data_IF_620530040011
#
_entry.id   IF_620530040011
#
_cell.length_a   1.000
_cell.length_b   1.000
_cell.length_c   1.000
_cell.angle_alpha   90.00
_cell.angle_beta   90.00
_cell.angle_gamma   90.00
#
_symmetry.space_group_name_H-M   'P 1'
#
loop_
_entity.id
_entity.type
_entity.pdbx_description
1 polymer ?
#
# COMPACT_ATOMS: atom_id res chain seq x y z
N UNK A 1 17.67 -3.37 -18.88
CA UNK A 1 16.90 -3.11 -17.91
C UNK A 1 16.24 -1.80 -17.81
N UNK A 2 17.02 -0.89 -18.58
CA UNK A 2 16.11 0.52 -17.91
C UNK A 2 15.05 0.91 -18.39
N UNK A 3 14.43 0.46 -19.75
CA UNK A 3 13.12 0.53 -20.37
C UNK A 3 12.02 0.35 -19.57
N UNK A 4 11.94 -0.99 -18.62
CA UNK A 4 10.65 -1.19 -17.82
C UNK A 4 10.56 0.25 -16.07
N UNK A 5 11.68 0.51 -16.07
CA UNK A 5 11.99 1.48 -15.18
C UNK A 5 11.66 2.72 -15.20
N UNK A 6 12.47 2.56 -16.37
CA UNK A 6 11.88 4.22 -16.98
C UNK A 6 10.28 4.58 -17.31
N UNK A 7 9.38 3.28 -18.07
CA UNK A 7 8.09 3.47 -17.92
C UNK A 7 7.48 3.55 -17.00
N UNK A 8 7.86 2.69 -16.19
CA UNK A 8 7.11 2.53 -14.29
C UNK A 8 7.38 4.00 -14.08
N UNK A 9 8.67 4.23 -13.75
CA UNK A 9 9.10 5.87 -13.70
C UNK A 9 7.88 7.00 -13.96
N UNK A 10 7.39 7.60 -15.37
CA UNK A 10 6.69 8.08 -16.17
C UNK A 10 5.14 7.74 -15.86
N UNK A 11 4.61 6.94 -15.49
CA UNK A 11 3.59 6.17 -15.07
C UNK A 11 3.54 6.48 -13.71
N UNK A 12 4.59 6.34 -12.81
CA UNK A 12 4.25 6.67 -10.94
C UNK A 12 4.21 7.84 -11.14
N UNK A 13 5.28 8.67 -11.59
CA UNK A 13 5.76 10.09 -11.23
C UNK A 13 6.32 10.22 -10.07
N UNK A 14 7.50 9.41 -9.44
CA UNK A 14 7.97 8.82 -8.50
C UNK A 14 9.15 7.71 -8.54
N UNK A 15 9.77 8.17 -8.16
CA UNK A 15 11.21 7.31 -7.76
C UNK A 15 11.85 7.07 -6.05
N UNK A 16 11.94 5.72 -5.70
CA UNK A 16 11.50 4.46 -7.12
C UNK A 16 9.76 4.22 -6.89
N UNK A 17 9.72 3.96 -8.21
CA UNK A 17 8.29 3.63 -8.39
C UNK A 17 7.60 2.31 -8.04
N UNK A 18 8.04 1.38 -7.04
CA UNK A 18 7.53 0.32 -6.37
C UNK A 18 8.46 0.47 -5.06
N UNK A 19 7.79 0.27 -4.24
CA UNK A 19 8.29 -0.21 -2.63
C UNK A 19 7.93 -1.52 -2.07
N UNK A 20 9.31 -2.17 -1.05
CA UNK A 20 8.68 -3.28 -0.78
C UNK A 20 8.55 -3.21 0.28
N UNK A 21 7.24 -3.85 1.03
CA UNK A 21 6.59 -4.05 2.16
C UNK A 21 7.42 -4.75 3.30
N UNK A 22 8.26 -4.14 4.04
CA UNK A 22 9.34 -4.75 5.33
C UNK A 22 8.75 -4.90 6.22
N UNK A 23 7.69 -4.56 6.90
CA UNK A 23 7.20 -4.45 8.15
C UNK A 23 5.39 -5.05 8.23
N UNK A 24 5.09 -5.75 9.12
CA UNK A 24 4.21 -6.56 9.11
C UNK A 24 2.61 -5.59 9.86
N UNK A 25 3.27 -4.33 9.86
CA UNK A 25 1.90 -3.10 10.11
C UNK A 25 1.10 -2.63 9.17
N UNK A 26 1.09 -3.43 8.28
CA UNK A 26 -0.19 -3.65 6.99
C UNK A 26 -0.89 -4.79 6.98
N UNK A 27 -0.60 -6.14 7.25
CA UNK A 27 -0.30 -7.14 7.64
C UNK A 27 -2.14 -7.52 7.75
N UNK A 28 -2.53 -7.83 7.13
CA UNK A 28 -4.14 -8.91 7.43
C UNK A 28 -4.19 -9.56 8.15
N UNK A 29 -3.32 -10.71 8.23
CA UNK A 29 -3.26 -11.59 9.50
C UNK A 29 -2.32 -12.62 8.42
N UNK A 30 -2.39 -14.13 8.91
CA UNK A 30 -1.45 -15.49 9.15
C UNK A 30 -1.14 -15.84 7.53
N UNK A 31 -2.28 -15.45 6.64
CA UNK A 31 -2.20 -15.94 5.33
C UNK A 31 -2.41 -14.97 4.60
N UNK A 32 -1.51 -14.70 3.53
CA UNK A 32 -1.78 -13.43 2.55
C UNK A 32 -2.47 -14.00 1.29
N UNK A 33 -3.05 -12.94 0.92
CA UNK A 33 -4.68 -12.60 0.09
C UNK A 33 -4.22 -12.16 -1.08
N UNK A 34 -4.86 -12.52 -2.39
CA UNK A 34 -4.79 -10.83 -3.70
C UNK A 34 -5.43 -10.21 -3.36
N UNK A 35 -5.06 -8.97 -3.15
CA UNK A 35 -6.11 -7.90 -3.00
C UNK A 35 -5.72 -7.31 -1.35
N UNK A 36 -4.52 -7.45 -0.79
CA UNK A 36 -4.18 -6.82 0.70
C UNK A 36 -2.68 -7.10 0.35
N UNK A 37 -2.26 -5.70 1.09
CA UNK A 37 -0.67 -5.56 1.50
C UNK A 37 -0.52 -6.13 2.96
N UNK A 38 0.80 -7.03 1.84
CA UNK A 38 1.08 -7.68 3.71
C UNK A 38 2.92 -7.73 3.37
N UNK A 39 3.58 -8.27 4.49
CA UNK A 39 5.46 -7.96 4.44
C UNK A 39 5.68 -9.42 3.50
N UNK A 40 6.25 -8.42 2.57
CA UNK A 40 7.07 -9.31 1.86
C UNK A 40 6.17 -9.12 -0.12
N UNK A 41 5.76 -8.19 0.22
CA UNK A 41 5.02 -7.58 -1.22
C UNK A 41 5.36 -6.62 -1.77
N UNK A 42 5.95 -6.37 -3.03
CA UNK A 42 5.81 -5.01 -3.67
C UNK A 42 4.42 -4.55 -4.02
N UNK A 43 4.83 -3.07 -3.86
CA UNK A 43 3.30 -2.31 -4.33
C UNK A 43 3.83 -0.90 -5.36
N UNK A 44 3.26 -0.69 -6.32
CA UNK A 44 3.35 0.30 -6.39
C UNK A 44 2.96 1.92 -6.51
N UNK A 45 3.96 2.62 -6.04
CA UNK A 45 3.93 4.09 -5.30
C UNK A 45 3.35 4.99 -6.39
N UNK A 46 2.51 5.94 -6.75
CA UNK A 46 1.95 6.59 -7.63
C UNK A 46 2.19 8.25 -7.28
N UNK A 47 2.52 8.73 -8.01
CA UNK A 47 2.60 10.56 -7.38
C UNK A 47 0.99 11.06 -7.19
N UNK A 48 0.63 11.73 -5.75
CA UNK A 48 0.02 12.56 -5.66
C UNK A 48 -0.16 13.75 -5.47
N UNK A 49 -0.77 14.74 -6.68
CA UNK A 49 -0.83 15.81 -6.73
C UNK A 49 -1.65 16.76 -5.79
N UNK A 50 -2.86 15.99 -5.58
CA UNK A 50 -3.77 16.62 -5.12
C UNK A 50 -4.65 15.98 -3.77
N UNK A 51 -5.23 16.62 -2.76
CA UNK A 51 -6.06 15.78 -1.70
C UNK A 51 -7.16 14.86 -1.96
N UNK A 52 -7.49 15.53 -2.75
CA UNK A 52 -9.14 14.75 -3.54
C UNK A 52 -8.83 13.55 -4.17
N UNK A 53 -6.92 13.25 -4.47
CA UNK A 53 -6.85 11.45 -4.85
C UNK A 53 -7.07 10.51 -3.90
N UNK A 54 -6.77 11.05 -2.16
CA UNK A 54 -6.67 10.59 -1.74
C UNK A 54 -8.06 10.19 -0.51
N UNK A 55 -8.47 9.14 -0.87
CA UNK A 55 -9.78 9.21 0.08
C UNK A 55 -9.46 8.37 1.63
N UNK A 56 -10.21 9.37 2.45
CA UNK A 56 -9.82 8.34 3.65
C UNK A 56 -10.55 7.49 4.19
N UNK A 57 -9.80 6.67 5.26
CA UNK A 57 -11.25 6.08 5.89
C UNK A 57 -12.58 6.02 6.19
N UNK A 58 -12.90 7.78 7.18
CA UNK A 58 -13.89 8.11 7.23
C UNK A 58 -14.76 8.73 5.98
N UNK A 59 -13.96 9.09 5.04
CA UNK A 59 -14.89 9.54 3.90
C UNK A 59 -15.46 8.14 3.06
N UNK A 60 -14.56 7.04 2.84
CA UNK A 60 -15.10 6.06 2.91
C UNK A 60 -16.41 4.92 3.82
N UNK A 61 -16.38 5.08 5.00
CA UNK A 61 -17.30 4.59 5.71
C UNK A 61 -18.08 5.36 6.06
N UNK A 62 -18.58 6.85 5.63
CA UNK A 62 -19.68 8.18 5.61
C UNK A 62 -20.76 7.67 4.52
N UNK A 63 -21.96 7.40 4.84
CA UNK A 63 -22.72 7.06 4.13
C UNK A 63 -23.58 8.37 3.14
N UNK A 64 -22.78 9.30 3.99
CA UNK A 64 -23.48 10.80 2.78
C UNK A 64 -22.49 11.22 2.10
N UNK A 65 -20.99 10.75 2.12
CA UNK A 65 -19.82 10.80 1.46
C UNK A 65 -20.01 10.27 -0.05
N UNK A 66 -19.78 11.16 -1.39
CA UNK A 66 -20.21 9.95 -2.72
C UNK A 66 -18.81 9.12 -2.58
N UNK A 67 -17.76 9.33 -1.66
CA UNK A 67 -16.89 8.02 -2.01
C UNK A 67 -16.98 6.85 -1.05
N UNK A 68 -18.36 6.81 0.14
CA UNK A 68 -18.77 5.53 0.77
C UNK A 68 -18.52 4.11 -0.27
N UNK A 69 -18.04 3.31 0.43
CA UNK A 69 -18.02 2.13 -0.07
C UNK A 69 -16.22 2.17 -0.31
N UNK A 70 -15.79 3.27 -1.17
CA UNK A 70 -13.81 3.08 -1.30
C UNK A 70 -13.28 2.05 -0.76
N UNK A 71 -13.08 1.40 -1.37
CA UNK A 71 -11.56 0.44 -0.11
C UNK A 71 -10.28 -0.25 -1.52
N UNK A 72 -9.61 0.06 -0.25
CA UNK A 72 -8.04 -0.51 -1.00
C UNK A 72 -7.28 -1.16 0.03
N UNK A 73 -6.65 -2.43 -0.95
CA UNK A 73 -6.02 -3.66 0.11
C UNK A 73 -6.71 -3.98 0.99
N UNK A 74 -7.93 -4.63 0.94
CA UNK A 74 -8.98 -4.97 1.72
C UNK A 74 -9.57 -4.73 2.99
N UNK A 75 -9.52 -2.98 2.93
CA UNK A 75 -10.42 -1.91 4.03
C UNK A 75 -10.94 -0.76 3.11
N UNK A 76 -11.23 0.15 4.07
CA UNK A 76 -12.25 0.89 3.51
C UNK A 76 -10.48 2.27 3.04
N UNK A 77 -10.91 3.38 2.35
CA UNK A 77 -9.56 3.73 2.28
C UNK A 77 -8.33 3.95 1.57
N UNK A 78 -7.62 4.74 1.36
CA UNK A 78 -6.33 4.81 0.89
C UNK A 78 -5.22 4.28 1.53
N UNK A 79 -4.47 3.71 1.20
CA UNK A 79 -3.28 3.76 1.59
C UNK A 79 -1.66 4.32 1.05
N UNK A 80 -1.30 5.25 1.51
CA UNK A 80 -0.04 6.19 1.41
C UNK A 80 1.18 5.96 1.61
N UNK A 81 2.41 6.61 0.90
CA UNK A 81 3.10 6.36 1.54
C UNK A 81 4.03 7.80 1.89
N UNK A 82 4.14 7.70 3.22
CA UNK A 82 4.97 9.26 3.09
C UNK A 82 6.17 9.42 4.08
N UNK A 83 6.72 10.52 4.25
CA UNK A 83 7.97 10.81 5.00
C UNK A 83 7.76 11.14 6.70
N UNK A 84 7.96 10.48 7.71
CA UNK A 84 7.59 11.22 8.93
C UNK A 84 8.47 12.50 9.04
N UNK A 85 7.56 13.05 9.44
CA UNK A 85 7.68 14.96 9.88
C UNK A 85 8.63 15.63 8.90
N UNK A 86 8.85 15.23 7.26
CA UNK A 86 9.09 15.30 5.50
C UNK A 86 10.83 15.06 6.50
N UNK A 87 11.08 14.29 7.26
CA UNK A 87 12.22 14.15 7.26
C UNK A 87 13.12 12.85 6.24
N UNK A 88 14.22 12.77 6.06
CA UNK A 88 14.81 11.75 5.54
C UNK A 88 15.14 10.72 5.99
N UNK A 89 14.19 9.66 6.11
CA UNK A 89 14.25 8.53 6.79
C UNK A 89 13.69 7.56 5.98
N UNK A 90 13.63 6.20 6.19
CA UNK A 90 12.65 5.49 6.06
C UNK A 90 10.99 5.70 6.09
N UNK A 91 10.13 5.86 4.76
CA UNK A 91 9.50 6.04 4.61
C UNK A 91 8.23 5.21 5.17
N UNK A 92 7.36 5.68 5.68
CA UNK A 92 5.68 4.65 6.05
C UNK A 92 5.01 4.33 5.26
N UNK A 93 4.70 3.15 4.99
CA UNK A 93 3.15 3.01 4.16
C UNK A 93 2.16 2.79 5.15
N UNK A 94 0.93 3.63 5.30
CA UNK A 94 0.01 3.02 6.40
C UNK A 94 -1.59 3.46 5.88
N UNK A 95 -2.59 3.04 6.24
CA UNK A 95 -4.03 3.53 5.66
C UNK A 95 -4.13 4.74 5.99
N UNK A 96 -4.45 6.02 5.20
CA UNK A 96 -4.79 7.41 5.73
C UNK A 96 -6.42 6.96 6.09
N UNK A 97 -6.29 7.22 7.53
CA UNK A 97 -7.34 7.48 8.64
C UNK A 97 -8.81 8.79 8.41
N UNK A 98 -8.19 9.67 8.22
CA UNK A 98 -8.78 11.27 8.36
C UNK A 98 -7.95 12.70 7.60
N UNK A 99 -8.26 13.53 7.07
CA UNK A 99 -7.76 14.46 6.84
C UNK A 99 -8.15 15.12 8.00
N UNK A 100 -7.42 15.89 8.44
CA UNK A 100 -7.51 17.00 9.49
C UNK A 100 -7.32 18.61 9.14
N UNK A 101 -8.24 19.35 9.23
CA UNK A 101 -7.89 20.62 8.92
C UNK A 101 -7.49 21.55 10.43
N UNK A 102 -6.81 22.14 10.52
CA UNK A 102 -6.46 23.16 11.24
C UNK A 102 -7.80 24.18 11.55
N UNK A 103 -8.02 24.29 12.77
CA UNK A 103 -8.97 25.70 12.90
C UNK A 103 -8.35 26.50 13.53
N UNK A 104 -7.72 27.71 13.38
CA UNK A 104 -7.06 28.63 13.90
C UNK A 104 -7.93 29.29 14.68
N UNK A 105 -9.58 30.06 14.11
CA UNK A 105 -10.14 30.52 14.79
C UNK A 105 -10.81 30.22 16.32
N UNK A 106 -10.65 28.61 16.22
CA UNK A 106 -10.80 28.11 17.31
C UNK A 106 -10.42 27.76 18.06
N UNK A 107 -8.67 27.82 17.88
CA UNK A 107 -7.65 26.81 18.59
C UNK A 107 -7.28 28.71 19.50
N UNK A 108 -6.71 28.07 20.68
CA UNK A 108 -6.23 29.23 21.41
C UNK A 108 -4.29 28.70 21.96
N UNK A 109 -3.62 29.43 20.68
CA UNK A 109 -2.31 28.14 21.27
C UNK A 109 -1.94 28.50 22.54
N UNK A 110 -2.15 29.97 23.21
CA UNK A 110 -1.28 30.33 24.22
C UNK A 110 -1.89 29.33 25.36
N UNK A 111 -3.11 28.86 25.56
CA UNK A 111 -3.74 27.80 26.02
C UNK A 111 -3.56 26.52 25.83
N UNK A 112 -2.36 26.12 24.99
CA UNK A 112 -2.53 24.77 24.14
C UNK A 112 -4.00 23.97 23.88
N UNK A 113 -4.81 25.00 23.95
CA UNK A 113 -5.94 24.65 22.82
C UNK A 113 -6.42 24.69 21.54
N UNK A 114 -6.01 23.51 20.77
CA UNK A 114 -6.36 22.99 19.69
C UNK A 114 -7.42 22.84 18.92
N UNK A 115 -8.42 23.08 17.80
CA UNK A 115 -9.50 22.62 17.32
C UNK A 115 -9.03 22.52 15.96
N UNK A 116 -10.01 21.43 15.59
CA UNK A 116 -9.81 21.07 13.83
C UNK A 116 -11.41 20.14 13.64
N UNK A 117 -10.97 20.53 12.01
CA UNK A 117 -12.07 20.23 11.35
C UNK A 117 -11.98 19.02 10.51
N UNK A 118 -13.06 17.79 10.19
CA UNK A 118 -12.80 16.74 9.34
C UNK A 118 -13.96 17.45 8.38
N UNK A 119 -13.69 18.05 7.57
CA UNK A 119 -14.75 18.77 6.27
C UNK A 119 -15.33 17.64 5.48
N UNK A 120 -14.76 16.09 5.07
CA UNK A 120 -15.29 15.14 4.48
C UNK A 120 -16.33 14.93 4.81
N UNK A 121 -16.44 14.89 6.28
CA UNK A 121 -17.24 14.08 6.96
C UNK A 121 -18.85 15.16 7.88
N UNK A 122 -18.44 16.76 7.29
CA UNK A 122 -18.96 17.51 8.05
C UNK A 122 -18.79 17.91 9.65
N UNK A 123 -17.72 17.49 9.93
CA UNK A 123 -17.20 17.43 11.80
C UNK A 123 -16.55 18.51 11.75
N UNK A 124 -17.15 19.82 12.80
CA UNK A 124 -16.13 20.96 12.53
C UNK A 124 -15.55 21.30 14.39
N UNK A 125 -15.12 22.06 14.61
CA UNK A 125 -14.56 22.40 15.58
C UNK A 125 -14.19 21.57 16.67
N UNK A 126 -13.54 20.61 16.52
CA UNK A 126 -13.55 19.18 17.62
C UNK A 126 -12.23 18.86 17.80
N UNK A 127 -11.93 18.82 19.45
CA UNK A 127 -11.05 18.27 20.06
C UNK A 127 -10.42 17.01 19.81
N UNK A 128 -11.07 16.40 19.57
CA UNK A 128 -11.02 14.42 18.98
C UNK A 128 -12.04 14.24 18.36
N UNK A 129 -11.72 12.92 17.60
CA UNK A 129 -13.00 12.10 16.68
C UNK A 129 -12.41 10.60 16.94
N UNK A 130 -13.60 9.96 17.24
CA UNK A 130 -14.10 8.53 17.39
C UNK A 130 -14.49 8.25 16.42
N UNK A 131 -13.12 7.09 15.88
CA UNK A 131 -13.35 6.06 14.76
C UNK A 131 -13.41 4.55 14.64
N UNK A 132 -14.80 4.71 14.28
CA UNK A 132 -15.05 2.69 14.08
C UNK A 132 -14.69 2.41 13.18
N UNK A 133 -12.82 1.28 13.69
CA UNK A 133 -12.65 0.89 12.47
C UNK A 133 -12.57 -0.71 12.78
N UNK A 134 -13.01 -1.02 11.77
CA UNK A 134 -13.44 -2.30 11.15
C UNK A 134 -11.64 -3.12 11.06
N UNK A 135 -10.95 -3.10 11.54
CA UNK A 135 -9.89 -4.06 11.21
C UNK A 135 -9.71 -5.67 11.06
N UNK A 136 -9.38 -5.42 9.61
CA UNK A 136 -9.32 -6.75 9.26
C UNK A 136 -10.42 -8.05 9.39
N UNK A 137 -10.74 -8.58 8.31
CA UNK A 137 -11.81 -10.34 8.38
C UNK A 137 -10.75 -10.90 7.71
N UNK A 138 -10.98 -11.82 8.67
CA UNK A 138 -10.41 -13.34 8.12
C UNK A 138 -12.17 -14.28 8.31
N UNK A 139 -12.37 -15.48 7.97
CA UNK A 139 -13.19 -16.47 7.91
C UNK A 139 -14.17 -16.77 9.41
N UNK A 140 -12.98 -16.44 10.58
CA UNK A 140 -13.17 -16.38 11.89
C UNK A 140 -13.01 -15.19 12.63
N UNK A 141 -12.82 -14.12 12.21
CA UNK A 141 -12.43 -12.95 13.22
C UNK A 141 -12.59 -11.67 12.68
N UNK A 142 -13.80 -10.97 13.22
CA UNK A 142 -13.77 -9.52 12.74
C UNK A 142 -13.21 -8.50 13.73
N UNK A 143 -12.21 -7.73 13.67
CA UNK A 143 -11.67 -6.95 15.07
C UNK A 143 -12.19 -5.73 14.43
N UNK A 144 -13.56 -5.43 15.52
CA UNK A 144 -13.73 -4.42 15.73
C UNK A 144 -13.18 -3.63 16.17
N UNK A 145 -12.47 -2.00 16.43
CA UNK A 145 -12.06 -1.23 17.44
C UNK A 145 -12.12 -0.18 17.74
N UNK A 146 -11.91 0.78 18.23
CA UNK A 146 -12.54 2.48 18.39
C UNK A 146 -11.52 3.18 18.35
N UNK A 147 -10.81 3.65 17.26
CA UNK A 147 -9.84 4.79 17.08
C UNK A 147 -10.23 5.80 17.79
N UNK A 148 -9.21 6.25 18.65
CA UNK A 148 -9.59 7.79 19.25
C UNK A 148 -8.48 8.66 18.59
N UNK A 149 -8.66 9.43 18.00
CA UNK A 149 -8.33 10.61 16.97
C UNK A 149 -8.30 11.71 17.85
N UNK A 150 -7.36 11.94 18.89
CA UNK A 150 -6.45 13.36 20.22
C UNK A 150 -6.48 14.50 19.25
N UNK A 151 -7.26 15.09 18.16
CA UNK A 151 -6.62 15.90 17.52
C UNK A 151 -6.23 17.22 18.27
N UNK A 152 -6.71 17.58 19.49
CA UNK A 152 -6.23 18.87 20.17
C UNK A 152 -4.37 18.79 20.76
N UNK A 153 -4.18 17.28 21.04
CA UNK A 153 -3.16 16.58 21.49
C UNK A 153 -2.18 16.66 20.19
N UNK A 154 -2.63 16.15 19.05
CA UNK A 154 -1.98 15.69 17.77
C UNK A 154 -1.41 17.15 17.37
N UNK A 155 -2.42 18.31 17.54
CA UNK A 155 -2.09 19.66 16.83
C UNK A 155 -0.66 20.00 17.86
N UNK A 156 -1.00 20.26 18.90
CA UNK A 156 0.29 20.33 20.33
C UNK A 156 1.12 20.27 20.37
N UNK A 157 1.40 18.84 19.79
CA UNK A 157 2.62 17.73 19.37
C UNK A 157 3.48 18.43 17.97
N UNK A 158 2.78 19.52 17.50
CA UNK A 158 3.46 19.76 16.09
C UNK A 158 4.55 20.94 16.63
N UNK A 159 5.47 20.62 15.99
CA UNK A 159 7.28 21.36 16.19
C UNK A 159 7.89 21.30 14.61
N UNK A 160 7.58 21.08 13.85
CA UNK A 160 7.88 21.22 12.48
C UNK A 160 7.55 22.77 11.52
N UNK A 161 7.00 23.64 12.42
CA UNK A 161 6.20 24.69 12.29
C UNK A 161 5.90 25.50 13.48
N UNK A 162 5.83 26.80 13.80
CA UNK A 162 5.39 27.55 14.82
C UNK A 162 4.15 27.67 14.74
N UNK A 163 3.16 27.52 13.99
CA UNK A 163 1.92 26.96 14.37
C UNK A 163 1.55 25.55 13.76
N UNK A 164 0.62 25.24 14.19
CA UNK A 164 0.37 23.80 13.98
C UNK A 164 -0.23 24.09 12.43
N UNK A 165 -0.47 22.42 11.75
CA UNK A 165 -0.64 22.86 10.04
C UNK A 165 -1.94 21.31 9.77
N UNK A 166 -2.65 21.33 8.97
CA UNK A 166 -3.52 20.55 8.73
C UNK A 166 -2.35 19.19 8.32
N UNK A 167 -3.22 17.95 7.86
CA UNK A 167 -2.63 17.05 7.32
C UNK A 167 -3.62 15.69 7.94
N UNK A 168 -2.98 14.29 7.12
CA UNK A 168 -3.96 13.28 7.32
C UNK A 168 -3.16 12.64 8.80
N UNK A 169 -3.81 11.88 9.14
CA UNK A 169 -3.99 10.97 10.41
C UNK A 169 -3.88 9.72 9.10
N UNK A 170 -2.96 8.92 10.49
CA UNK A 170 -2.73 7.75 9.30
C UNK A 170 -2.49 6.25 10.47
N UNK A 171 -2.76 5.22 9.82
CA UNK A 171 -2.62 4.28 10.79
C UNK A 171 -2.36 2.78 10.07
N UNK A 172 -1.26 2.08 10.71
CA UNK A 172 -1.15 0.24 9.79
C UNK A 172 -2.11 -0.10 10.29
N UNK A 173 -2.93 -1.16 9.26
CA UNK A 173 -3.78 -2.55 9.33
C UNK A 173 -3.70 -3.15 11.09
N UNK A 174 -2.34 -3.73 10.74
CA UNK A 174 -2.20 -4.63 11.63
C UNK A 174 -1.92 -3.74 13.19
N UNK A 175 -1.84 -2.54 13.62
CA UNK A 175 -0.91 -2.18 14.94
C UNK A 175 -2.35 -1.98 15.85
N UNK A 176 -1.86 -1.89 16.95
CA UNK A 176 -2.63 -1.41 18.08
C UNK A 176 -3.58 -0.29 17.62
N UNK A 177 -4.56 -0.20 18.14
CA UNK A 177 -5.86 0.67 18.30
C UNK A 177 -5.59 2.44 18.74
N UNK A 178 -4.03 3.01 17.64
CA UNK A 178 -3.56 3.85 17.96
C UNK A 178 -3.16 4.85 16.76
N UNK A 179 -3.71 5.79 16.29
CA UNK A 179 -2.93 6.41 15.02
C UNK A 179 -1.07 6.70 15.29
N UNK A 180 -0.91 6.89 14.13
CA UNK A 180 0.75 6.89 14.06
C UNK A 180 1.24 7.64 14.68
N UNK A 181 0.28 9.40 14.62
CA UNK A 181 0.95 10.80 15.68
C UNK A 181 1.00 10.25 17.29
N UNK A 182 0.50 8.72 17.74
CA UNK A 182 0.47 8.39 18.92
C UNK A 182 1.96 7.52 19.28
N UNK A 183 2.46 6.96 17.83
CA UNK A 183 3.45 5.45 18.06
C UNK A 183 4.29 5.88 17.70
N UNK A 184 4.73 6.28 16.48
CA UNK A 184 5.40 6.82 15.63
C UNK A 184 6.22 7.20 15.97
N UNK A 185 7.76 8.12 15.82
CA UNK A 185 8.51 9.01 15.94
C UNK A 185 9.57 9.08 14.81
N UNK A 186 10.51 10.45 14.94
CA UNK A 186 11.37 10.71 13.97
C UNK A 186 12.43 10.29 14.92
N UNK A 187 13.82 10.08 14.02
CA UNK A 187 15.31 10.11 14.79
C UNK A 187 14.86 11.42 15.79
N UNK A 188 15.82 11.34 16.98
CA UNK A 188 14.97 12.60 18.09
C UNK A 188 14.38 11.87 18.51
N UNK A 189 13.71 11.38 18.37
CA UNK A 189 12.28 11.20 19.44
C UNK A 189 11.33 12.24 19.66
N UNK A 190 11.12 12.73 18.38
CA UNK A 190 10.18 13.76 18.05
C UNK A 190 8.90 13.07 17.93
N UNK A 191 7.73 13.03 18.27
CA UNK A 191 6.27 12.07 17.23
C UNK A 191 6.26 12.74 16.26
N UNK A 192 5.46 11.79 15.55
CA UNK A 192 5.13 12.25 14.15
C UNK A 192 3.60 12.79 14.16
N UNK A 193 3.97 13.75 13.25
CA UNK A 193 2.89 15.01 13.11
C UNK A 193 1.45 14.65 12.35
N UNK A 194 0.58 15.21 11.51
CA UNK A 194 -0.13 15.27 10.72
C UNK A 194 0.66 14.98 9.43
N UNK A 195 0.44 14.16 8.64
CA UNK A 195 0.70 13.80 7.31
C UNK A 195 0.66 15.09 6.22
N UNK A 196 1.49 16.16 6.37
CA UNK A 196 1.50 16.72 5.59
C UNK A 196 1.20 16.23 3.56
N UNK A 197 0.58 17.19 2.80
CA UNK A 197 0.30 16.89 1.27
C UNK A 197 1.66 16.88 0.69
N UNK A 198 2.88 17.76 1.00
CA UNK A 198 4.35 17.61 0.83
C UNK A 198 5.03 16.33 1.21
N UNK A 199 4.64 16.23 2.20
CA UNK A 199 5.70 14.61 2.92
C UNK A 199 4.90 13.32 2.61
N UNK A 200 4.34 13.40 1.73
CA UNK A 200 3.45 12.17 0.87
C UNK A 200 4.33 12.08 -0.33
N UNK A 201 5.15 11.12 -0.57
CA UNK A 201 5.29 10.26 -1.89
C UNK A 201 4.63 9.79 -2.95
N UNK A 202 3.74 9.18 -2.54
CA UNK A 202 2.59 9.10 -3.22
C UNK A 202 1.52 8.09 -2.54
N UNK A 203 0.63 7.55 -2.98
CA UNK A 203 -0.32 6.78 -2.85
C UNK A 203 0.11 5.17 -3.56
N UNK A 204 -0.49 4.20 -2.54
CA UNK A 204 -0.27 2.70 -3.24
C UNK A 204 -0.98 2.32 -4.41
N UNK A 205 -0.59 1.70 -5.06
CA UNK A 205 -1.31 1.17 -6.12
C UNK A 205 -1.38 -0.10 -6.88
N UNK A 206 -2.33 -1.45 -6.82
CA UNK A 206 -1.66 -2.47 -7.34
C UNK A 206 -0.70 -2.94 -5.99
N UNK A 207 -0.34 -4.29 -6.24
CA UNK A 207 0.35 -4.97 -6.28
C UNK A 207 0.77 -6.08 -6.73
N UNK A 208 2.58 -6.67 -6.35
CA UNK A 208 3.00 -7.46 -6.94
C UNK A 208 3.30 -8.45 -5.34
N UNK A 209 2.52 -9.31 -5.36
CA UNK A 209 2.74 -10.61 -4.22
C UNK A 209 3.93 -11.13 -4.35
N UNK A 210 4.44 -11.24 -2.60
CA UNK A 210 5.67 -11.99 -2.23
C UNK A 210 7.00 -11.53 -2.97
N UNK A 211 6.99 -10.99 -4.09
CA UNK A 211 8.22 -10.89 -5.08
C UNK A 211 8.89 -9.91 -4.01
N UNK A 212 8.60 -9.16 -3.18
CA UNK A 212 9.40 -8.47 -2.18
C UNK A 212 10.15 -9.36 -0.80
N UNK A 213 9.90 -10.64 -0.75
CA UNK A 213 10.44 -11.58 -0.06
C UNK A 213 12.12 -12.17 -0.65
N UNK A 214 11.73 -11.72 -1.63
CA UNK A 214 13.51 -11.71 -2.39
C UNK A 214 14.14 -10.69 -2.01
N UNK A 215 13.79 -9.73 -2.07
CA UNK A 215 14.50 -8.41 -1.37
C UNK A 215 15.03 -8.57 -0.06
N UNK A 216 13.84 -9.07 0.91
CA UNK A 216 13.78 -9.29 2.32
C UNK A 216 14.96 -10.73 2.80
N UNK A 217 15.16 -11.46 2.30
CA UNK A 217 16.02 -12.58 2.14
C UNK A 217 17.52 -12.41 1.40
N UNK A 218 17.81 -11.43 0.90
CA UNK A 218 19.01 -10.69 0.46
C UNK A 218 19.63 -9.98 1.19
N UNK A 219 18.81 -8.92 1.82
CA UNK A 219 18.87 -7.86 2.57
C UNK A 219 19.37 -8.53 4.19
N UNK A 220 18.70 -9.79 4.60
CA UNK A 220 19.46 -10.24 6.04
C UNK A 220 17.78 -9.89 7.14
N UNK A 221 17.09 -9.38 6.57
CA UNK A 221 15.78 -8.95 7.30
C UNK A 221 15.05 -10.59 7.65
N UNK A 222 15.04 -11.09 8.96
CA UNK A 222 14.24 -12.10 10.01
C UNK A 222 13.16 -12.19 9.73
N UNK A 223 12.69 -13.37 8.71
CA UNK A 223 11.27 -13.94 8.54
C UNK A 223 10.00 -13.80 9.44
N UNK A 224 10.86 -13.47 10.44
CA UNK A 224 9.78 -13.53 11.97
C UNK A 224 8.24 -12.15 11.86
N UNK A 225 7.37 -13.22 10.93
CA UNK A 225 6.21 -12.44 10.67
C UNK A 225 5.45 -12.14 8.59
N UNK A 226 6.14 -13.19 8.06
CA UNK A 226 5.95 -13.40 6.65
C UNK A 226 4.49 -14.14 7.03
N UNK A 227 3.53 -14.16 6.06
CA UNK A 227 2.68 -14.86 5.86
C UNK A 227 2.98 -16.23 5.23
N UNK A 228 3.12 -17.26 5.74
CA UNK A 228 3.28 -18.78 5.15
C UNK A 228 2.84 -19.04 3.53
N UNK A 229 1.83 -18.51 3.04
CA UNK A 229 1.17 -18.59 1.37
C UNK A 229 2.42 -17.64 0.59
N UNK A 230 2.49 -16.18 1.33
CA UNK A 230 3.43 -15.68 0.32
C UNK A 230 4.94 -16.88 0.16
N UNK A 231 5.70 -17.19 0.75
CA UNK A 231 6.76 -17.72 0.81
C UNK A 231 6.35 -19.11 0.10
N UNK A 232 4.80 -19.45 -0.33
CA UNK A 232 4.55 -20.91 -1.21
C UNK A 232 4.54 -20.65 -2.51
N UNK A 233 4.12 -19.44 -2.08
CA UNK A 233 3.32 -18.39 -3.73
C UNK A 233 4.57 -18.27 -4.57
N UNK A 234 5.90 -17.73 -3.48
CA UNK A 234 6.37 -17.17 -4.56
C UNK A 234 7.49 -18.80 -5.06
N UNK A 235 7.77 -19.11 -4.19
CA UNK A 235 8.69 -20.90 -4.49
C UNK A 235 7.87 -21.30 -5.99
N UNK A 236 6.45 -21.51 -5.70
CA UNK A 236 5.03 -22.11 -7.10
C UNK A 236 5.81 -20.82 -8.35
N UNK A 237 5.47 -19.42 -8.01
CA UNK A 237 5.68 -18.73 -8.87
C UNK A 237 7.30 -18.81 -9.98
N UNK A 238 8.55 -19.07 -9.07
CA UNK A 238 9.54 -19.23 -9.56
C UNK A 238 9.53 -20.74 -10.33
N UNK A 239 9.19 -21.61 -9.78
CA UNK A 239 8.46 -22.80 -10.51
C UNK A 239 7.95 -22.68 -12.17
N UNK A 240 7.17 -22.22 -12.20
CA UNK A 240 6.10 -21.35 -13.30
C UNK A 240 7.17 -21.05 -14.10
N UNK A 241 8.16 -19.78 -13.82
CA UNK A 241 8.70 -19.81 -14.63
C UNK A 241 9.89 -20.04 -15.95
N UNK A 242 10.55 -21.23 -14.62
CA UNK A 242 11.43 -22.08 -14.94
C UNK A 242 10.54 -23.21 -16.30
N UNK A 243 9.66 -23.67 -15.87
CA UNK A 243 9.22 -24.81 -16.28
C UNK A 243 8.27 -24.44 -17.66
N UNK A 244 7.32 -23.45 -18.01
CA UNK A 244 6.92 -23.11 -18.90
C UNK A 244 7.53 -22.67 -20.17
N UNK A 245 8.47 -22.27 -20.00
CA UNK A 245 9.23 -21.69 -21.55
C UNK A 245 10.01 -23.05 -21.72
N UNK A 246 9.97 -24.14 -20.73
CA UNK A 246 10.79 -25.34 -21.45
C UNK A 246 9.58 -26.45 -21.80
N UNK A 247 8.15 -25.89 -21.07
CA UNK A 247 7.34 -26.92 -22.17
C UNK A 247 7.06 -25.82 -22.81
N UNK A 248 6.85 -24.76 -23.64
CA UNK A 248 6.56 -24.16 -24.39
C UNK A 248 7.47 -24.65 -25.73
N UNK A 249 9.14 -24.81 -25.32
CA UNK A 249 9.76 -24.74 -26.59
C UNK A 249 10.10 -26.54 -26.40
N UNK A 250 9.40 -27.47 -25.26
CA UNK A 250 9.40 -28.76 -25.91
C UNK A 250 8.12 -28.95 -26.71
N UNK A 251 6.70 -28.34 -26.71
CA UNK A 251 5.56 -28.66 -27.40
C UNK A 251 6.00 -27.81 -29.06
N UNK A 252 6.87 -26.49 -28.88
CA UNK A 252 7.23 -25.94 -30.23
C UNK A 252 8.04 -27.16 -31.07
N UNK A 253 9.20 -27.46 -30.41
CA UNK A 253 9.70 -28.77 -31.28
C UNK A 253 8.79 -29.77 -31.61
N UNK A 254 8.28 -30.21 -30.86
CA UNK A 254 6.76 -31.72 -31.12
C UNK A 254 6.71 -31.31 -32.42
N UNK A 255 5.78 -30.28 -32.35
CA UNK A 255 4.78 -29.66 -33.40
C UNK A 255 5.41 -29.70 -34.86
N UNK A 256 7.00 -29.07 -34.25
CA UNK A 256 7.54 -28.41 -35.96
C UNK A 256 8.28 -29.91 -36.43
N UNK A 257 8.16 -30.81 -35.76
CA UNK A 257 8.64 -31.77 -36.06
C UNK A 257 7.54 -32.75 -36.85
N UNK A 258 6.52 -32.81 -36.65
CA UNK A 258 4.96 -33.52 -37.36
C UNK A 258 4.83 -32.49 -38.34
N UNK A 259 5.00 -31.56 -38.38
CA UNK A 259 4.81 -30.64 -39.62
C UNK A 259 5.95 -30.75 -40.65
N UNK A 260 7.17 -30.80 -40.66
CA UNK A 260 8.38 -31.33 -41.00
C UNK A 260 8.01 -32.87 -41.89
N UNK A 261 7.66 -33.95 -40.77
CA UNK A 261 7.46 -35.33 -41.29
C UNK A 261 5.57 -35.21 -42.38
N UNK A 262 5.11 -34.46 -42.23
CA UNK A 262 4.02 -34.54 -43.06
C UNK A 262 4.14 -33.78 -44.28
N UNK A 263 4.83 -32.72 -44.54
CA UNK A 263 5.30 -32.45 -45.34
C UNK A 263 5.92 -32.85 -46.60
N UNK A 264 6.77 -33.84 -45.70
CA UNK A 264 7.78 -34.82 -46.49
C UNK A 264 7.39 -36.04 -47.43
N UNK A 265 5.90 -36.58 -46.21
CA UNK A 265 4.95 -37.41 -46.61
C UNK A 265 4.36 -36.74 -47.83
N UNK A 266 3.65 -35.87 -48.00
CA UNK A 266 3.20 -35.62 -48.83
C UNK A 266 4.02 -35.04 -50.13
N UNK A 267 4.89 -34.75 -49.99
CA UNK A 267 6.45 -34.86 -51.09
C UNK A 267 6.50 -35.91 -52.04
N UNK A 268 6.84 -36.81 -51.18
CA UNK A 268 7.16 -38.25 -51.84
C UNK A 268 5.74 -38.86 -52.68
N UNK A 269 4.11 -38.53 -51.93
CA UNK A 269 3.22 -38.96 -52.81
C UNK A 269 3.05 -38.44 -53.56
N UNK A 270 3.50 -37.17 -54.21
CA UNK A 270 2.73 -36.51 -55.12
C UNK A 270 4.17 -36.93 -56.26
N UNK A 271 5.42 -37.10 -56.00
CA UNK A 271 6.50 -37.60 -56.61
C UNK A 271 6.18 -38.78 -57.25
N UNK A 272 5.21 -39.96 -56.69
CA UNK A 272 4.81 -41.26 -56.81
C UNK A 272 3.90 -41.33 -57.71
N UNK A 273 3.13 -40.18 -58.19
CA UNK A 273 1.93 -40.30 -59.13
C UNK A 273 2.17 -40.06 -60.11
N UNK A 274 3.38 -38.86 -60.52
CA UNK A 274 3.88 -38.44 -61.78
C UNK A 274 4.92 -39.18 -62.22
N UNK A 275 5.33 -40.75 -61.60
CA UNK A 275 5.84 -41.59 -62.40
C UNK A 275 4.90 -42.72 -62.63
#
# INVERSE_FOLDING_TARGET
>A
MGGLLLVLYIYSGVWPPMVVIESSSMQHGPDSQIGVIDTGDLTLVKKVSDRSEIITYVEATCRTNPNYGFKEYGDFGSVIVYKKNGKYETPVIHRAIAWIEYNASASDPGRRYFRGDIPDIGVYNVSEYYVNVTSYRTENYLKQEVLVIQISAILAATTTSPIPHSGFVTKGDHNPPYVDQWVLYVQGGVRVELVKMEWIVGKAQGELPWFGLFKLWITGHKSDGFPKTSVNGLIATVIILIVVPIIIDYLYTRWKKKRTTRKDARRKEGDSRLR
#
